data_IF_989742635707
#
_entry.id   IF_989742635707
#
_cell.length_a   1.000
_cell.length_b   1.000
_cell.length_c   1.000
_cell.angle_alpha   90.00
_cell.angle_beta   90.00
_cell.angle_gamma   90.00
#
_symmetry.space_group_name_H-M   'P 1'
#
loop_
_entity.id
_entity.type
_entity.pdbx_description
1 polymer ?
#
# COMPACT_ATOMS: atom_id res chain seq x y z
N UNK A 1 -12.14 18.23 -8.84
CA UNK A 1 -13.48 17.05 -9.21
C UNK A 1 -12.68 16.02 -9.63
N UNK A 2 -12.65 15.27 -9.95
CA UNK A 2 -12.55 13.58 -11.32
C UNK A 2 -14.08 14.01 -11.27
N UNK A 3 -13.82 13.60 -12.78
CA UNK A 3 -15.06 12.99 -13.45
C UNK A 3 -15.58 11.73 -12.95
N UNK A 4 -17.19 11.64 -13.00
CA UNK A 4 -17.52 10.72 -12.54
C UNK A 4 -17.04 9.01 -13.73
N UNK A 5 -16.56 8.03 -13.43
CA UNK A 5 -16.16 7.05 -14.93
C UNK A 5 -17.91 6.52 -15.35
N UNK A 6 -17.39 6.28 -16.63
CA UNK A 6 -18.80 5.88 -17.28
C UNK A 6 -19.12 4.03 -17.11
N UNK A 7 -18.17 3.26 -16.36
CA UNK A 7 -18.24 2.22 -15.66
C UNK A 7 -17.80 2.07 -14.63
N UNK A 8 -18.40 0.88 -13.41
CA UNK A 8 -17.98 0.25 -12.59
C UNK A 8 -17.12 -1.00 -12.68
N UNK A 9 -16.39 -1.50 -12.24
CA UNK A 9 -15.60 -2.59 -11.82
C UNK A 9 -16.21 -3.39 -10.88
N UNK A 10 -16.72 -4.09 -10.47
CA UNK A 10 -17.13 -4.73 -8.82
C UNK A 10 -15.97 -5.65 -9.07
N UNK A 11 -15.09 -5.71 -8.21
CA UNK A 11 -14.00 -6.44 -7.69
C UNK A 11 -14.32 -7.38 -6.61
N UNK A 12 -13.98 -8.38 -6.65
CA UNK A 12 -14.32 -8.90 -5.20
C UNK A 12 -13.29 -10.72 -5.44
N UNK A 13 -12.24 -10.69 -4.57
CA UNK A 13 -11.32 -11.63 -4.28
C UNK A 13 -11.57 -12.52 -2.79
N UNK A 14 -11.14 -13.40 -2.91
CA UNK A 14 -10.99 -14.94 -1.66
C UNK A 14 -9.82 -15.11 -1.71
N UNK A 15 -8.98 -15.72 -0.58
CA UNK A 15 -7.82 -16.03 -0.30
C UNK A 15 -8.00 -17.11 0.46
N UNK A 16 -6.39 -17.96 0.65
CA UNK A 16 -6.24 -19.44 0.96
C UNK A 16 -6.87 -19.43 2.29
N UNK A 17 -7.14 -18.45 3.30
CA UNK A 17 -6.72 -18.09 4.46
C UNK A 17 -8.31 -17.51 4.96
N UNK A 18 -7.63 -16.53 5.66
CA UNK A 18 -9.15 -15.73 6.60
C UNK A 18 -9.62 -14.69 4.84
N UNK A 19 -11.14 -14.58 5.24
CA UNK A 19 -12.05 -14.30 4.32
C UNK A 19 -12.49 -12.96 5.27
N UNK A 20 -14.07 -12.26 4.38
CA UNK A 20 -14.98 -11.40 4.92
C UNK A 20 -14.30 -10.16 5.76
N UNK A 21 -14.40 -10.09 7.39
CA UNK A 21 -14.05 -9.10 8.08
C UNK A 21 -12.59 -8.83 8.07
N UNK A 22 -11.64 -9.99 7.90
CA UNK A 22 -10.59 -10.55 8.05
C UNK A 22 -9.70 -10.87 6.94
N UNK A 23 -10.10 -10.61 5.93
CA UNK A 23 -9.36 -10.61 4.28
C UNK A 23 -8.22 -10.32 4.76
N UNK A 24 -7.39 -10.97 3.72
CA UNK A 24 -6.05 -10.75 3.80
C UNK A 24 -4.92 -10.52 5.38
N UNK A 25 -5.51 -10.88 6.51
CA UNK A 25 -4.74 -10.43 7.33
C UNK A 25 -3.59 -11.75 8.08
N UNK A 26 -3.73 -13.04 7.36
CA UNK A 26 -3.23 -14.10 7.69
C UNK A 26 -2.01 -14.45 6.96
N UNK A 27 -1.63 -13.39 5.94
CA UNK A 27 -0.52 -13.66 4.73
C UNK A 27 -0.99 -14.66 3.64
N UNK A 28 -2.22 -15.29 3.84
CA UNK A 28 -2.62 -16.40 3.04
C UNK A 28 -2.73 -15.44 1.48
N UNK A 29 -2.55 -16.68 0.51
CA UNK A 29 -2.48 -15.86 -1.20
C UNK A 29 -3.93 -16.24 -1.60
N UNK A 30 -4.19 -15.31 -2.83
CA UNK A 30 -5.41 -15.09 -3.18
C UNK A 30 -6.35 -16.29 -4.03
N UNK A 31 -7.06 -16.81 -3.81
CA UNK A 31 -7.94 -17.94 -4.51
C UNK A 31 -8.63 -18.04 -5.70
N UNK A 32 -9.34 -16.77 -5.18
CA UNK A 32 -10.33 -16.41 -6.38
C UNK A 32 -10.60 -14.93 -6.93
N UNK A 33 -10.51 -14.34 -8.38
CA UNK A 33 -10.48 -13.27 -8.62
C UNK A 33 -12.20 -13.36 -9.28
N UNK A 34 -13.14 -12.87 -9.01
CA UNK A 34 -14.06 -12.19 -9.19
C UNK A 34 -14.44 -11.07 -9.83
N UNK A 35 -15.25 -10.55 -10.64
CA UNK A 35 -15.72 -9.37 -11.03
C UNK A 35 -16.88 -9.10 -12.03
N UNK A 36 -17.55 -8.07 -12.34
CA UNK A 36 -18.52 -7.80 -13.00
C UNK A 36 -18.65 -6.60 -13.43
N UNK A 37 -19.26 -6.15 -14.58
CA UNK A 37 -18.99 -4.80 -14.92
C UNK A 37 -20.25 -4.30 -14.90
N UNK A 38 -20.49 -2.96 -14.59
CA UNK A 38 -21.88 -1.87 -14.54
C UNK A 38 -21.63 -0.92 -15.30
N UNK A 39 -22.57 -0.71 -16.25
CA UNK A 39 -23.14 0.38 -17.26
C UNK A 39 -23.66 1.19 -16.42
N UNK A 40 -22.81 2.01 -15.88
CA UNK A 40 -23.68 3.90 -15.13
C UNK A 40 -24.66 4.10 -15.85
N UNK A 41 -24.55 4.16 -17.25
CA UNK A 41 -25.48 5.02 -18.04
C UNK A 41 -26.98 3.81 -18.47
N UNK A 42 -26.68 3.11 -18.69
CA UNK A 42 -27.75 1.81 -18.73
C UNK A 42 -28.04 1.34 -18.16
N UNK A 43 -27.42 1.32 -16.86
CA UNK A 43 -27.63 0.91 -15.65
C UNK A 43 -27.32 -0.39 -15.25
N UNK A 44 -27.22 -1.22 -16.33
CA UNK A 44 -27.00 -3.24 -16.71
C UNK A 44 -25.74 -3.61 -15.97
N UNK A 45 -26.27 -4.55 -15.50
CA UNK A 45 -25.21 -5.47 -15.25
C UNK A 45 -24.55 -6.36 -16.34
N UNK A 46 -23.20 -6.90 -16.52
CA UNK A 46 -22.18 -7.48 -17.28
C UNK A 46 -22.71 -9.08 -17.37
N UNK A 47 -21.30 -9.46 -17.57
CA UNK A 47 -21.52 -10.95 -16.97
C UNK A 47 -20.63 -10.99 -15.81
N UNK A 48 -20.91 -12.14 -14.96
CA UNK A 48 -19.71 -12.48 -13.93
C UNK A 48 -18.94 -12.94 -14.42
N UNK A 49 -17.34 -12.69 -14.25
CA UNK A 49 -16.14 -13.67 -14.25
C UNK A 49 -15.39 -14.34 -13.20
N UNK A 50 -15.33 -15.27 -13.26
CA UNK A 50 -14.79 -16.18 -11.77
C UNK A 50 -13.72 -16.54 -12.22
N UNK A 51 -12.43 -16.34 -11.89
CA UNK A 51 -10.88 -16.99 -12.21
C UNK A 51 -10.41 -17.45 -10.74
N UNK A 52 -10.31 -18.47 -11.01
CA UNK A 52 -9.28 -19.38 -9.78
C UNK A 52 -8.07 -18.94 -10.17
N UNK A 53 -6.92 -18.93 -8.70
CA UNK A 53 -5.54 -18.63 -9.16
C UNK A 53 -4.55 -19.42 -8.57
N UNK A 54 -3.74 -19.91 -9.05
CA UNK A 54 -3.12 -20.80 -7.80
C UNK A 54 -2.63 -20.10 -7.39
N UNK A 55 -2.37 -20.61 -5.68
CA UNK A 55 -1.34 -19.76 -4.49
C UNK A 55 -0.08 -20.63 -4.63
N UNK A 56 1.32 -20.00 -4.60
CA UNK A 56 2.56 -20.99 -4.47
C UNK A 56 2.53 -21.67 -2.65
N UNK A 57 1.30 -21.58 -2.03
CA UNK A 57 1.23 -22.69 -0.85
C UNK A 57 -0.13 -23.30 -0.64
N UNK A 58 -0.30 -24.12 -1.02
CA UNK A 58 -1.65 -25.09 -1.42
C UNK A 58 -2.54 -25.45 -0.44
N UNK A 59 -1.61 -25.15 1.05
CA UNK A 59 -2.71 -25.14 1.80
C UNK A 59 -3.56 -24.22 2.31
N UNK A 60 -4.52 -24.90 2.16
CA UNK A 60 -5.70 -24.14 2.51
C UNK A 60 -6.79 -24.43 3.86
N UNK A 61 -7.21 -22.98 4.72
CA UNK A 61 -7.43 -23.30 5.97
C UNK A 61 -9.11 -24.00 5.68
N UNK A 62 -9.52 -24.45 6.87
CA UNK A 62 -10.52 -24.98 7.03
C UNK A 62 -12.07 -23.90 6.86
N UNK A 63 -11.79 -23.15 7.34
CA UNK A 63 -12.78 -21.92 6.99
C UNK A 63 -13.07 -21.29 5.62
N UNK A 64 -11.74 -21.00 4.95
CA UNK A 64 -11.66 -21.48 3.67
C UNK A 64 -12.47 -22.10 2.69
N UNK A 65 -12.02 -23.98 3.15
CA UNK A 65 -12.58 -24.69 2.15
C UNK A 65 -14.38 -24.66 2.60
N UNK A 66 -14.73 -24.23 3.60
CA UNK A 66 -16.36 -24.01 4.21
C UNK A 66 -16.84 -23.20 3.11
N UNK A 67 -16.21 -21.89 3.21
CA UNK A 67 -16.73 -21.03 2.35
C UNK A 67 -16.74 -20.69 1.16
N UNK A 68 -15.22 -21.14 0.08
CA UNK A 68 -15.37 -20.92 -1.16
C UNK A 68 -15.27 -22.25 -1.66
N UNK A 69 -15.35 -23.42 -1.53
CA UNK A 69 -15.61 -25.25 -1.65
C UNK A 69 -15.26 -24.80 -3.59
N UNK A 70 -14.51 -24.60 -3.06
CA UNK A 70 -13.13 -24.79 -4.25
C UNK A 70 -12.23 -26.06 -3.96
N UNK A 71 -12.59 -26.41 -5.27
CA UNK A 71 -11.81 -27.95 -5.22
C UNK A 71 -10.25 -27.79 -5.78
N UNK A 72 -9.70 -28.86 -4.60
CA UNK A 72 -8.15 -28.53 -4.88
C UNK A 72 -7.52 -29.05 -5.97
N UNK A 73 -8.04 -30.15 -6.85
CA UNK A 73 -7.57 -30.52 -8.38
C UNK A 73 -8.05 -29.23 -9.26
N UNK A 74 -8.92 -28.16 -9.12
CA UNK A 74 -9.35 -26.82 -9.98
C UNK A 74 -8.05 -26.32 -10.16
N UNK A 75 -7.53 -25.76 -8.67
CA UNK A 75 -6.83 -25.05 -8.23
C UNK A 75 -5.28 -25.54 -8.63
N UNK A 76 -5.48 -27.08 -8.46
CA UNK A 76 -3.94 -27.06 -9.36
C UNK A 76 -3.52 -26.58 -10.50
N UNK A 77 -4.69 -26.63 -11.48
CA UNK A 77 -4.86 -26.29 -12.93
C UNK A 77 -5.18 -25.05 -13.10
N UNK A 78 -5.52 -24.22 -12.04
CA UNK A 78 -5.42 -22.70 -12.04
C UNK A 78 -4.32 -21.67 -12.31
N UNK A 79 -4.35 -21.02 -13.27
CA UNK A 79 -3.52 -20.03 -13.61
C UNK A 79 -2.58 -19.57 -12.24
N UNK A 80 -1.60 -19.01 -12.59
CA UNK A 80 -0.62 -17.84 -11.20
C UNK A 80 -1.61 -16.77 -11.27
N UNK A 81 -1.35 -15.75 -10.52
CA UNK A 81 -1.36 -14.41 -10.30
C UNK A 81 -1.57 -13.54 -11.54
N UNK A 82 -0.30 -13.74 -12.20
CA UNK A 82 -0.12 -12.84 -13.21
C UNK A 82 -1.01 -12.47 -14.41
N UNK A 83 -0.95 -14.22 -14.64
CA UNK A 83 -1.96 -14.65 -15.79
C UNK A 83 -3.67 -14.67 -15.97
N UNK A 84 -3.84 -14.48 -14.48
CA UNK A 84 -4.71 -14.20 -13.88
C UNK A 84 -5.57 -12.63 -13.92
N UNK A 85 -4.34 -12.09 -13.44
CA UNK A 85 -4.48 -10.45 -13.75
C UNK A 85 -4.28 -10.29 -15.40
N UNK A 86 -3.64 -10.76 -16.17
CA UNK A 86 -3.71 -10.35 -17.26
C UNK A 86 -5.37 -11.03 -17.80
N UNK A 87 -5.52 -12.11 -17.58
CA UNK A 87 -7.04 -12.43 -18.29
C UNK A 87 -7.96 -11.10 -18.09
N UNK A 88 -8.27 -10.66 -16.95
CA UNK A 88 -8.89 -9.67 -16.05
C UNK A 88 -8.78 -8.18 -16.98
N UNK A 89 -7.30 -7.93 -17.26
CA UNK A 89 -7.31 -6.82 -18.38
C UNK A 89 -7.72 -6.69 -19.71
N UNK A 90 -7.54 -8.05 -20.53
CA UNK A 90 -8.28 -8.72 -21.39
C UNK A 90 -9.63 -8.72 -21.37
N UNK A 91 -10.07 -9.46 -20.68
CA UNK A 91 -11.51 -9.52 -20.49
C UNK A 91 -12.18 -7.90 -20.28
N UNK A 92 -12.29 -7.02 -19.77
CA UNK A 92 -12.33 -6.06 -19.22
C UNK A 92 -11.89 -5.18 -20.36
N UNK A 93 -10.89 -5.04 -21.17
CA UNK A 93 -10.79 -4.32 -22.12
C UNK A 93 -11.30 -4.21 -23.62
N UNK A 94 -11.83 -5.66 -23.58
CA UNK A 94 -12.65 -6.42 -24.58
C UNK A 94 -14.49 -5.93 -24.28
N UNK A 95 -15.00 -6.10 -22.91
CA UNK A 95 -16.02 -5.96 -22.60
C UNK A 95 -16.45 -4.57 -22.76
N UNK A 96 -16.05 -3.48 -21.79
CA UNK A 96 -15.91 -2.49 -22.37
C UNK A 96 -15.63 -1.59 -23.65
N UNK A 97 -15.08 -2.29 -24.69
CA UNK A 97 -14.47 -1.56 -26.07
C UNK A 97 -13.76 -0.54 -25.97
N UNK A 98 -12.62 -0.98 -24.63
CA UNK A 98 -12.05 0.69 -24.44
C UNK A 98 -11.27 0.90 -25.77
N UNK A 99 -11.97 1.97 -26.19
CA UNK A 99 -11.55 3.33 -27.25
C UNK A 99 -11.14 4.11 -26.54
N UNK A 100 -10.64 4.93 -26.98
CA UNK A 100 -10.09 6.57 -26.54
C UNK A 100 -11.69 7.38 -26.27
N UNK A 101 -11.40 7.34 -24.74
CA UNK A 101 -12.31 7.95 -23.60
C UNK A 101 -13.23 7.14 -22.75
N UNK A 102 -13.70 5.79 -22.64
CA UNK A 102 -14.30 5.38 -22.05
C UNK A 102 -13.32 4.48 -20.77
N UNK A 103 -13.85 5.43 -19.37
CA UNK A 103 -13.40 5.61 -18.47
C UNK A 103 -14.37 3.95 -17.38
N UNK A 104 -13.35 3.45 -16.36
CA UNK A 104 -14.19 2.45 -15.00
C UNK A 104 -13.54 2.60 -14.18
N UNK A 105 -13.63 2.34 -13.09
CA UNK A 105 -13.42 2.21 -11.51
C UNK A 105 -13.53 1.30 -11.07
N UNK A 106 -12.71 0.60 -10.32
CA UNK A 106 -13.01 -0.60 -9.28
C UNK A 106 -14.52 -0.17 -8.15
N UNK A 107 -14.67 -1.00 -7.88
CA UNK A 107 -15.68 -1.03 -6.97
C UNK A 107 -15.67 -2.19 -5.94
N UNK A 108 -15.37 -2.30 -4.83
CA UNK A 108 -15.40 -3.33 -3.50
C UNK A 108 -15.96 -3.06 -2.78
N UNK A 109 -16.25 -3.99 -2.20
CA UNK A 109 -16.71 -4.10 -0.34
C UNK A 109 -15.75 -3.77 0.44
N UNK A 110 -15.77 -2.88 0.85
CA UNK A 110 -14.25 -2.36 1.57
C UNK A 110 -13.28 -2.43 0.72
N UNK A 111 -12.11 -1.87 1.63
CA UNK A 111 -11.03 -1.59 1.32
C UNK A 111 -9.96 -3.10 1.25
N UNK A 112 -10.50 -4.28 1.72
CA UNK A 112 -9.42 -4.82 2.05
C UNK A 112 -9.06 -5.66 0.43
N UNK A 113 -9.64 -6.20 -0.22
CA UNK A 113 -9.57 -6.59 -1.71
C UNK A 113 -8.53 -6.48 -1.98
N UNK A 114 -8.83 -4.61 -2.52
CA UNK A 114 -7.32 -3.75 -2.65
C UNK A 114 -6.25 -3.78 -1.73
N UNK A 115 -6.19 -3.36 -1.06
CA UNK A 115 -5.05 -2.88 0.50
C UNK A 115 -4.58 -4.22 1.03
N UNK A 116 -5.02 -4.82 1.12
CA UNK A 116 -4.97 -6.22 2.25
C UNK A 116 -4.43 -7.37 1.08
N UNK A 117 -5.18 -7.79 0.03
CA UNK A 117 -4.93 -8.64 -0.94
C UNK A 117 -3.96 -8.53 -1.90
N UNK A 118 -4.51 -7.66 -3.11
CA UNK A 118 -3.85 -7.98 -4.27
C UNK A 118 -2.65 -7.11 -4.44
N UNK A 119 -2.52 -5.44 -3.47
CA UNK A 119 -1.18 -4.81 -3.49
C UNK A 119 -0.19 -5.74 -2.77
N UNK A 120 -0.17 -6.11 -1.57
CA UNK A 120 0.38 -7.08 -0.75
C UNK A 120 1.08 -8.29 -1.94
N UNK A 121 -0.03 -9.34 -2.46
CA UNK A 121 0.54 -10.19 -3.11
C UNK A 121 1.21 -9.91 -4.23
N UNK A 122 0.78 -8.77 -4.96
CA UNK A 122 1.80 -8.35 -6.19
C UNK A 122 2.96 -8.12 -5.83
N UNK A 123 2.97 -7.58 -4.75
CA UNK A 123 4.42 -6.58 -4.43
C UNK A 123 5.09 -8.20 -3.58
N UNK A 124 4.87 -8.57 -3.18
CA UNK A 124 5.56 -10.36 -2.99
C UNK A 124 6.00 -11.23 -3.75
N UNK A 125 5.08 -11.00 -4.95
CA UNK A 125 5.47 -11.96 -6.04
C UNK A 125 6.23 -11.09 -7.61
N UNK A 126 6.64 -9.53 -7.20
CA UNK A 126 7.10 -8.94 -8.33
C UNK A 126 6.09 -8.63 -9.28
N UNK A 127 4.68 -9.02 -8.93
CA UNK A 127 4.13 -8.53 -10.14
C UNK A 127 4.08 -6.95 -10.50
N UNK A 128 3.71 -6.09 -11.44
CA UNK A 128 3.56 -5.20 -11.55
C UNK A 128 1.48 -4.55 -12.02
N UNK A 129 1.23 -4.36 -11.06
CA UNK A 129 0.12 -3.85 -11.01
C UNK A 129 -0.61 -2.76 -12.24
N UNK A 130 -1.39 -3.11 -12.97
CA UNK A 130 -2.08 -1.78 -13.73
C UNK A 130 -2.53 -0.58 -13.03
N UNK A 131 -2.88 0.56 -13.95
CA UNK A 131 -3.18 1.76 -13.05
C UNK A 131 -4.09 1.79 -12.81
N UNK A 132 -5.10 0.68 -13.02
CA UNK A 132 -6.57 0.96 -12.49
C UNK A 132 -6.80 0.25 -11.41
N UNK A 133 -5.53 -0.67 -10.71
CA UNK A 133 -5.71 -1.16 -9.36
C UNK A 133 -5.22 0.15 -7.93
N UNK A 134 -4.59 1.52 -8.85
CA UNK A 134 -4.57 2.19 -7.28
C UNK A 134 -5.38 3.31 -7.29
N UNK A 135 -7.02 2.90 -8.27
CA UNK A 135 -8.28 3.86 -7.71
C UNK A 135 -9.47 2.99 -7.60
N UNK A 136 -10.02 3.40 -6.73
CA UNK A 136 -10.98 2.66 -6.59
C UNK A 136 -12.33 3.05 -5.58
N UNK A 137 -13.55 2.80 -5.67
CA UNK A 137 -14.75 3.14 -4.91
C UNK A 137 -14.95 2.04 -3.44
N UNK A 138 -14.81 2.77 -2.16
CA UNK A 138 -15.61 1.55 -1.22
C UNK A 138 -17.04 1.43 -1.07
N UNK A 139 -17.66 0.47 -1.72
CA UNK A 139 -18.88 0.29 -1.41
C UNK A 139 -19.69 0.63 -0.23
N UNK A 140 -19.25 0.26 0.55
CA UNK A 140 -19.62 0.69 2.44
C UNK A 140 -19.24 2.50 2.36
N UNK A 141 -18.55 3.05 2.20
CA UNK A 141 -18.41 4.45 2.17
C UNK A 141 -19.26 5.05 1.42
N UNK A 142 -19.16 4.80 0.05
CA UNK A 142 -20.54 5.31 -1.09
C UNK A 142 -21.83 4.69 -0.41
N UNK A 143 -22.26 3.83 0.13
CA UNK A 143 -23.73 3.62 0.85
C UNK A 143 -23.93 4.42 1.84
N UNK A 144 -22.74 5.20 2.88
CA UNK A 144 -23.37 5.72 3.88
C UNK A 144 -23.51 7.30 3.15
N UNK A 145 -23.01 7.57 2.26
CA UNK A 145 -22.83 8.72 1.84
C UNK A 145 -24.67 8.92 0.91
N UNK A 146 -25.34 8.44 0.66
CA UNK A 146 -26.42 7.78 -0.19
C UNK A 146 -27.63 7.53 1.28
N UNK A 147 -27.48 6.74 2.33
CA UNK A 147 -28.10 6.05 3.60
C UNK A 147 -28.03 6.58 4.94
N UNK A 148 -27.55 7.71 5.50
CA UNK A 148 -26.99 8.68 6.54
C UNK A 148 -27.34 7.98 7.90
N UNK A 149 -28.52 6.99 8.02
CA UNK A 149 -29.49 6.50 8.79
C UNK A 149 -28.64 4.95 8.89
N UNK A 150 -27.97 4.19 7.95
CA UNK A 150 -27.48 3.26 8.25
C UNK A 150 -26.26 3.17 9.26
N UNK A 151 -25.85 1.79 9.97
CA UNK A 151 -24.93 1.52 10.64
C UNK A 151 -23.70 2.39 9.75
N UNK A 152 -22.55 2.67 10.83
CA UNK A 152 -21.02 3.15 11.03
C UNK A 152 -20.34 2.06 9.69
N UNK A 153 -19.45 2.54 9.34
CA UNK A 153 -18.58 2.13 7.92
C UNK A 153 -18.19 0.90 8.16
N UNK A 154 -17.45 0.70 9.68
CA UNK A 154 -16.86 -0.44 10.05
C UNK A 154 -17.90 -1.43 10.21
N UNK A 155 -19.15 -1.32 10.44
CA UNK A 155 -20.32 -2.70 10.94
C UNK A 155 -21.24 -2.62 9.20
N UNK A 156 -20.75 -2.19 8.33
CA UNK A 156 -21.13 -2.11 7.37
C UNK A 156 -20.29 -3.79 6.40
N UNK A 157 -20.96 -4.31 5.66
CA UNK A 157 -20.94 -5.36 4.57
C UNK A 157 -21.84 -5.63 3.62
N UNK A 158 -21.53 -6.61 2.90
CA UNK A 158 -22.52 -6.48 1.51
C UNK A 158 -23.75 -6.99 2.14
N UNK A 159 -24.20 -8.13 3.55
CA UNK A 159 -25.53 -8.61 3.81
C UNK A 159 -26.10 -7.32 4.41
N UNK A 160 -25.04 -6.54 5.20
CA UNK A 160 -25.94 -5.17 5.99
C UNK A 160 -26.70 -4.12 4.81
N UNK A 161 -26.05 -4.12 3.88
CA UNK A 161 -26.64 -3.34 2.84
C UNK A 161 -27.73 -3.75 2.33
N UNK A 162 -27.91 -4.70 1.40
CA UNK A 162 -28.78 -5.91 0.88
C UNK A 162 -29.65 -6.00 2.21
N UNK A 163 -29.93 -6.06 3.35
CA UNK A 163 -31.15 -5.85 4.30
C UNK A 163 -31.47 -4.50 4.63
N UNK A 164 -30.57 -3.61 4.68
CA UNK A 164 -31.03 -1.92 4.45
C UNK A 164 -31.60 -1.39 3.30
N UNK A 165 -31.89 -2.14 2.09
CA UNK A 165 -32.14 -2.05 0.71
C UNK A 165 -33.28 -2.81 1.11
N UNK A 166 -33.65 -3.82 1.62
CA UNK A 166 -34.80 -4.43 1.41
C UNK A 166 -34.73 -5.53 -0.27
N UNK A 167 -33.28 -5.71 -0.47
CA UNK A 167 -33.08 -6.67 -1.54
C UNK A 167 -33.64 -7.64 -1.66
N UNK A 168 -34.41 -8.91 -2.32
CA UNK A 168 -34.81 -10.07 -2.17
C UNK A 168 -33.24 -11.11 -2.30
N UNK A 169 -33.28 -11.98 -1.27
CA UNK A 169 -32.13 -13.05 -1.67
C UNK A 169 -32.38 -13.87 -3.11
N UNK A 170 -33.14 -13.75 -3.84
CA UNK A 170 -34.38 -14.11 -4.92
C UNK A 170 -32.90 -15.02 -5.50
N UNK A 171 -31.52 -14.76 -5.77
CA UNK A 171 -30.62 -15.15 -6.55
C UNK A 171 -30.59 -16.99 -6.03
N UNK A 172 -29.89 -17.43 -7.43
CA UNK A 172 -29.90 -19.34 -7.18
C UNK A 172 -28.89 -19.42 -6.31
N UNK A 173 -28.65 -20.44 -5.59
CA UNK A 173 -27.40 -20.61 -4.54
C UNK A 173 -25.96 -20.39 -5.26
N UNK A 174 -26.05 -19.43 -5.64
CA UNK A 174 -24.32 -19.27 -5.52
C UNK A 174 -23.21 -19.41 -4.99
N UNK A 175 -21.88 -19.99 -5.20
CA UNK A 175 -20.92 -20.24 -4.56
C UNK A 175 -20.44 -18.84 -4.09
N UNK A 176 -19.72 -18.85 -2.81
CA UNK A 176 -19.93 -17.04 -1.58
C UNK A 176 -19.39 -16.43 -2.53
N UNK A 177 -18.47 -16.01 -3.36
CA UNK A 177 -17.75 -14.95 -3.97
C UNK A 177 -18.79 -14.49 -5.03
N UNK A 178 -19.31 -15.41 -5.68
CA UNK A 178 -20.13 -14.97 -6.95
C UNK A 178 -21.79 -14.20 -6.08
N UNK A 179 -21.78 -14.74 -5.05
CA UNK A 179 -23.19 -14.38 -4.48
C UNK A 179 -22.82 -12.71 -3.88
N UNK A 180 -21.67 -12.71 -3.30
CA UNK A 180 -21.18 -11.02 -3.04
C UNK A 180 -20.69 -10.67 -4.24
N UNK A 181 -20.65 -10.57 -5.35
CA UNK A 181 -20.42 -9.61 -6.46
C UNK A 181 -22.00 -9.68 -6.86
N UNK A 182 -23.05 -10.31 -7.32
CA UNK A 182 -24.10 -10.34 -7.47
C UNK A 182 -24.59 -8.96 -6.82
N UNK A 183 -24.79 -9.27 -5.62
CA UNK A 183 -25.58 -8.16 -4.38
C UNK A 183 -24.87 -6.95 -4.25
N UNK A 184 -23.78 -6.93 -4.63
CA UNK A 184 -23.02 -5.58 -4.58
C UNK A 184 -23.18 -4.92 -5.77
N UNK A 185 -24.29 -5.53 -7.31
CA UNK A 185 -24.53 -5.52 -8.29
C UNK A 185 -25.69 -4.24 -8.06
N UNK A 186 -26.35 -4.73 -7.14
CA UNK A 186 -27.92 -4.98 -7.29
C UNK A 186 -27.80 -3.90 -5.84
N UNK A 187 -27.21 -3.61 -5.33
CA UNK A 187 -27.13 -1.98 -4.58
C UNK A 187 -26.32 -1.29 -5.17
N UNK A 188 -25.25 -1.57 -6.11
CA UNK A 188 -24.58 0.22 -7.22
C UNK A 188 -26.11 0.12 -7.60
N UNK A 189 -26.74 -1.02 -8.80
CA UNK A 189 -28.23 -0.31 -9.25
C UNK A 189 -29.15 0.03 -8.00
N UNK A 190 -29.23 0.13 -7.06
CA UNK A 190 -29.96 0.70 -6.31
C UNK A 190 -29.62 1.74 -6.04
N UNK A 191 -28.03 2.56 -6.00
CA UNK A 191 -27.93 3.75 -5.78
C UNK A 191 -27.91 4.64 -6.73
N UNK A 192 -27.25 4.41 -8.03
CA UNK A 192 -27.58 4.90 -9.24
C UNK A 192 -29.09 5.22 -9.94
N UNK A 193 -29.90 4.59 -8.87
CA UNK A 193 -31.66 4.62 -9.27
C UNK A 193 -32.01 5.74 -8.35
N UNK A 194 -33.11 5.96 -9.03
CA UNK A 194 -34.15 6.74 -7.96
C UNK A 194 -34.84 5.78 -6.74
N UNK A 195 -34.33 6.41 -5.65
CA UNK A 195 -34.75 7.71 -5.48
C UNK A 195 -33.42 8.29 -4.96
N UNK A 196 -32.05 7.71 -4.97
CA UNK A 196 -30.97 7.75 -4.55
C UNK A 196 -29.93 8.74 -5.25
N UNK A 197 -29.96 8.01 -7.09
CA UNK A 197 -29.51 8.83 -7.75
C UNK A 197 -28.00 9.34 -7.37
N UNK A 198 -27.07 8.28 -7.40
CA UNK A 198 -25.90 8.67 -6.76
C UNK A 198 -24.90 8.79 -7.64
N UNK A 199 -23.65 9.29 -7.68
CA UNK A 199 -22.88 9.71 -8.56
C UNK A 199 -21.36 9.51 -7.66
N UNK A 200 -20.63 7.99 -8.31
CA UNK A 200 -19.54 7.72 -8.16
C UNK A 200 -18.32 9.25 -9.04
N UNK A 201 -17.64 9.77 -7.74
CA UNK A 201 -16.66 10.78 -8.26
C UNK A 201 -15.42 10.76 -7.17
N UNK A 202 -15.51 10.65 -6.23
CA UNK A 202 -14.35 10.49 -5.32
C UNK A 202 -13.62 9.11 -4.69
N UNK A 203 -13.10 8.33 -5.91
CA UNK A 203 -12.14 7.32 -5.60
C UNK A 203 -11.16 7.12 -4.51
N UNK A 204 -11.43 6.46 -3.35
CA UNK A 204 -10.12 5.84 -2.78
C UNK A 204 -8.52 5.72 -3.91
N UNK A 205 -7.80 5.73 -3.21
CA UNK A 205 -6.30 5.90 -3.95
C UNK A 205 -5.38 5.16 -3.16
N UNK A 206 -4.60 4.43 -3.98
CA UNK A 206 -3.22 3.89 -3.90
C UNK A 206 -1.95 4.31 -4.24
N UNK A 207 -1.03 4.90 -3.20
CA UNK A 207 0.15 5.89 -4.16
C UNK A 207 0.90 4.53 -4.94
N UNK A 208 1.28 5.19 -5.75
CA UNK A 208 2.18 4.43 -6.73
C UNK A 208 3.53 4.37 -6.04
N UNK A 209 4.15 5.32 -5.64
CA UNK A 209 5.66 4.79 -4.90
C UNK A 209 5.30 5.28 -3.61
N UNK A 210 6.44 5.10 -2.42
CA UNK A 210 6.73 5.83 -1.37
C UNK A 210 7.65 7.00 -1.87
N UNK A 211 7.08 8.34 -0.99
CA UNK A 211 8.12 9.05 -1.39
C UNK A 211 9.13 9.41 -0.12
N UNK A 212 10.19 9.16 -0.47
CA UNK A 212 10.61 9.82 0.85
C UNK A 212 10.47 11.00 1.27
N UNK A 213 11.18 11.62 2.27
CA UNK A 213 11.60 13.32 2.61
C UNK A 213 11.95 13.50 3.81
N UNK A 214 12.31 14.48 4.06
CA UNK A 214 12.58 14.95 5.45
C UNK A 214 11.02 15.75 6.08
N UNK A 215 11.29 14.84 7.32
CA UNK A 215 10.27 15.18 8.26
C UNK A 215 10.41 16.58 9.00
N UNK A 216 10.05 17.74 9.08
CA UNK A 216 9.62 18.99 10.20
C UNK A 216 9.71 18.57 11.74
N UNK A 217 9.92 19.09 12.78
CA UNK A 217 9.97 18.87 13.86
C UNK A 217 8.57 19.71 14.33
N UNK A 218 8.28 20.49 13.59
CA UNK A 218 7.07 22.23 13.61
C UNK A 218 5.92 21.05 12.97
N UNK A 219 5.90 19.80 12.05
CA UNK A 219 4.86 19.12 11.72
C UNK A 219 3.96 18.84 12.87
N UNK A 220 2.79 18.98 12.37
CA UNK A 220 1.37 18.20 13.26
C UNK A 220 1.12 16.74 12.74
N UNK A 221 1.69 16.02 13.79
CA UNK A 221 1.46 14.42 13.14
C UNK A 221 0.29 13.96 13.85
N UNK A 222 -1.02 13.39 13.02
CA UNK A 222 -2.22 12.98 13.81
C UNK A 222 -1.25 11.61 14.73
N UNK A 223 -2.01 11.74 16.17
CA UNK A 223 -0.95 10.85 16.82
C UNK A 223 -2.11 9.23 16.78
N UNK A 224 -3.11 8.92 15.77
CA UNK A 224 -3.81 8.18 15.41
C UNK A 224 -3.43 7.73 14.23
N UNK A 225 -2.15 8.36 13.44
CA UNK A 225 -2.05 7.69 12.27
C UNK A 225 -0.57 7.29 12.01
N UNK A 226 0.15 6.62 13.18
CA UNK A 226 1.68 6.15 13.64
C UNK A 226 1.67 4.80 14.33
N UNK A 227 2.23 4.02 13.62
CA UNK A 227 2.67 2.58 14.01
C UNK A 227 4.18 2.73 14.58
N UNK A 228 4.75 1.34 15.27
CA UNK A 228 6.18 1.15 15.45
C UNK A 228 6.10 -0.36 15.05
N UNK A 229 6.38 -0.70 13.86
CA UNK A 229 7.25 -1.53 13.58
C UNK A 229 8.28 -2.18 14.49
N UNK A 230 8.36 -3.47 14.63
CA UNK A 230 9.17 -4.04 15.24
C UNK A 230 10.05 -5.40 14.96
N UNK A 231 11.46 -5.46 15.04
CA UNK A 231 12.02 -6.94 14.47
C UNK A 231 12.67 -7.25 12.97
N UNK A 232 12.28 -5.72 12.42
CA UNK A 232 13.30 -5.65 10.73
C UNK A 232 14.17 -6.06 10.82
N UNK A 233 14.90 -6.78 9.55
CA UNK A 233 16.19 -7.02 9.41
C UNK A 233 16.85 -5.84 9.08
N UNK A 234 18.13 -5.87 9.85
CA UNK A 234 19.12 -4.72 10.05
C UNK A 234 19.52 -4.37 8.99
N UNK A 235 19.45 -4.72 7.52
CA UNK A 235 19.79 -3.95 6.19
C UNK A 235 18.71 -3.33 5.64
N UNK A 236 16.81 -3.23 6.43
CA UNK A 236 16.29 -2.75 6.06
C UNK A 236 16.68 -1.24 5.61
N UNK A 237 15.62 -0.82 4.28
CA UNK A 237 15.83 0.69 4.12
C UNK A 237 14.17 0.88 4.01
N UNK A 238 13.81 2.37 4.22
CA UNK A 238 12.54 2.97 4.03
C UNK A 238 11.61 2.59 2.88
N UNK A 239 12.43 2.09 2.16
CA UNK A 239 11.89 1.32 0.96
C UNK A 239 11.43 0.05 1.03
N UNK A 240 11.75 -0.77 2.09
CA UNK A 240 11.46 -2.39 2.41
C UNK A 240 10.60 -2.17 3.57
N UNK A 241 10.47 -1.33 3.97
CA UNK A 241 9.11 -0.76 5.05
C UNK A 241 8.07 -0.43 4.25
N UNK A 242 7.79 0.55 3.34
CA UNK A 242 7.41 0.64 2.01
C UNK A 242 6.66 -0.45 1.45
N UNK A 243 7.58 -1.32 0.90
CA UNK A 243 6.96 -2.56 0.19
C UNK A 243 6.58 -3.63 1.31
N UNK A 244 6.68 -3.73 2.94
CA UNK A 244 6.20 -4.80 3.78
C UNK A 244 4.94 -3.75 3.69
N UNK A 245 4.42 -2.23 3.64
CA UNK A 245 3.05 -1.80 4.04
C UNK A 245 2.41 -1.59 2.69
N UNK A 246 2.60 -2.03 1.16
CA UNK A 246 2.47 -2.23 0.59
C UNK A 246 0.81 -2.35 0.02
N UNK A 247 0.12 -1.56 -0.55
CA UNK A 247 -0.98 -0.85 -0.13
C UNK A 247 -2.14 0.31 0.49
N UNK A 248 -1.10 0.40 1.74
CA UNK A 248 -1.33 1.51 2.45
C UNK A 248 -0.26 2.48 2.24
N UNK A 249 -1.08 4.05 1.91
CA UNK A 249 -0.42 4.78 2.07
C UNK A 249 0.14 5.25 2.99
N UNK A 250 1.33 5.60 3.13
CA UNK A 250 2.50 6.33 3.88
C UNK A 250 2.61 8.16 3.33
N UNK A 251 2.61 8.77 4.39
CA UNK A 251 3.27 9.94 4.19
C UNK A 251 3.67 10.29 3.56
N UNK A 252 3.98 11.36 3.05
CA UNK A 252 5.71 11.60 2.69
C UNK A 252 6.20 11.64 3.62
N UNK A 253 7.46 10.75 3.47
CA UNK A 253 8.90 11.02 4.33
C UNK A 253 7.93 10.49 5.83
N UNK A 254 7.01 9.59 5.70
CA UNK A 254 6.45 8.92 6.78
C UNK A 254 7.03 7.74 7.40
N UNK A 255 8.23 7.36 6.98
CA UNK A 255 9.00 5.79 7.53
C UNK A 255 10.41 6.31 8.03
N UNK A 256 10.71 6.23 9.31
CA UNK A 256 11.46 6.72 10.22
C UNK A 256 12.03 5.49 10.79
N UNK A 257 13.31 5.24 10.33
CA UNK A 257 14.81 4.18 11.22
C UNK A 257 14.49 4.64 12.66
N UNK A 258 14.53 3.33 13.41
CA UNK A 258 15.27 4.24 14.68
C UNK A 258 16.60 3.28 14.24
N UNK A 259 17.44 4.13 15.22
CA UNK A 259 18.74 4.34 15.34
C UNK A 259 19.19 4.19 16.96
N UNK A 260 20.35 3.22 17.19
CA UNK A 260 21.06 3.09 18.99
C UNK A 260 21.90 4.07 18.96
N UNK A 261 22.23 4.13 20.22
CA UNK A 261 22.95 5.45 20.42
C UNK A 261 24.47 5.79 19.40
N UNK A 262 24.74 4.30 18.99
CA UNK A 262 25.51 4.69 17.91
C UNK A 262 25.62 4.91 16.24
N UNK A 263 24.16 5.27 16.36
CA UNK A 263 23.55 5.30 15.26
C UNK A 263 23.51 4.99 14.14
N UNK A 264 23.52 3.08 14.65
CA UNK A 264 23.17 2.01 13.88
C UNK A 264 21.37 1.90 13.86
N UNK A 265 21.19 0.98 12.96
CA UNK A 265 19.80 0.59 12.67
C UNK A 265 19.55 -0.44 14.00
N UNK A 266 18.55 -0.51 14.92
CA UNK A 266 17.94 -1.42 16.00
C UNK A 266 17.31 -2.30 15.84
N UNK A 267 16.97 -2.30 14.25
CA UNK A 267 15.82 -3.32 14.18
C UNK A 267 14.23 -2.86 14.13
N UNK A 268 14.19 -1.30 14.39
CA UNK A 268 12.90 -0.63 14.79
C UNK A 268 12.39 0.35 13.63
N UNK A 269 11.25 0.41 13.47
CA UNK A 269 10.69 1.78 12.77
C UNK A 269 9.34 2.40 13.05
N UNK A 270 9.11 3.71 13.23
CA UNK A 270 7.99 4.37 12.76
C UNK A 270 7.01 4.95 11.86
N UNK A 271 6.12 4.78 11.44
CA UNK A 271 5.84 4.42 10.35
C UNK A 271 4.19 5.80 10.48
N UNK A 272 4.32 6.42 9.76
CA UNK A 272 3.12 7.72 9.65
C UNK A 272 2.44 7.26 8.44
N UNK A 273 1.46 6.97 8.60
CA UNK A 273 0.24 6.64 7.56
C UNK A 273 -0.68 8.14 7.27
N UNK A 274 -1.06 8.34 5.71
CA UNK A 274 -1.74 9.60 5.57
C UNK A 274 -3.39 9.65 6.27
N UNK A 275 -3.74 8.21 6.92
CA UNK A 275 -5.04 8.51 8.19
C UNK A 275 -4.88 7.37 8.97
N UNK A 276 -6.01 7.60 9.94
CA UNK A 276 -5.98 6.26 11.02
C UNK A 276 -6.21 5.37 10.57
N UNK A 277 -7.54 5.11 9.23
CA UNK A 277 -7.64 3.93 8.70
C UNK A 277 -6.55 2.82 8.42
N UNK A 278 -5.50 3.44 7.33
CA UNK A 278 -4.82 3.03 7.29
C UNK A 278 -3.47 2.34 7.83
N UNK A 279 -3.36 3.79 9.22
CA UNK A 279 -2.87 2.59 10.72
C UNK A 279 -3.47 1.36 11.01
N UNK A 280 -4.98 1.37 11.18
CA UNK A 280 -5.59 0.74 11.71
C UNK A 280 -5.70 -1.26 10.49
N UNK A 281 -5.28 -0.83 9.45
CA UNK A 281 -4.99 -1.64 8.19
C UNK A 281 -3.59 -2.61 8.33
N UNK A 282 -2.50 -1.02 8.79
CA UNK A 282 -1.55 -1.75 9.48
C UNK A 282 -0.94 -2.37 10.19
N UNK A 283 -1.81 -2.62 10.82
CA UNK A 283 -1.60 -2.79 12.77
C UNK A 283 -2.18 -4.56 12.35
N UNK A 284 -3.23 -4.74 11.05
CA UNK A 284 -3.58 -6.37 11.11
C UNK A 284 -2.11 -6.96 10.28
N UNK A 285 -0.97 -6.12 9.94
CA UNK A 285 0.02 -6.85 9.44
C UNK A 285 0.92 -7.47 10.71
N UNK A 286 0.15 -7.22 11.89
CA UNK A 286 0.84 -8.30 13.19
C UNK A 286 1.80 -9.35 12.38
N UNK A 287 2.77 -9.69 12.72
CA UNK A 287 3.69 -10.70 12.75
C UNK A 287 3.70 -11.30 11.45
N UNK A 288 3.57 -10.81 10.36
CA UNK A 288 3.69 -10.66 8.89
C UNK A 288 5.21 -10.55 8.90
N UNK A 289 5.62 -11.19 7.78
CA UNK A 289 6.77 -11.47 7.15
C UNK A 289 7.93 -10.45 6.60
N UNK A 290 8.74 -9.96 6.54
CA UNK A 290 9.87 -9.62 6.10
C UNK A 290 10.80 -10.45 5.74
N UNK A 291 11.17 -11.05 4.37
CA UNK A 291 11.79 -12.18 4.65
C UNK A 291 12.00 -13.31 5.83
N UNK A 292 13.12 -13.23 6.54
CA UNK A 292 13.15 -14.38 7.65
C UNK A 292 12.72 -14.26 8.70
N UNK A 293 11.85 -12.38 8.46
CA UNK A 293 11.52 -12.18 9.79
C UNK A 293 10.42 -11.69 10.36
N UNK A 294 9.57 -12.01 11.10
CA UNK A 294 8.07 -11.40 11.63
C UNK A 294 8.27 -10.55 12.54
N UNK A 295 7.54 -9.53 12.07
CA UNK A 295 7.59 -7.97 12.59
C UNK A 295 6.07 -7.63 13.38
N UNK A 296 6.34 -7.25 14.43
CA UNK A 296 5.48 -6.72 15.65
C UNK A 296 5.16 -5.23 14.71
N UNK A 297 4.25 -4.92 15.53
CA UNK A 297 3.51 -3.71 14.42
C UNK A 297 2.72 -3.31 15.76
N UNK A 298 2.88 -2.40 16.42
CA UNK A 298 2.08 -1.79 17.72
C UNK A 298 1.37 -0.05 17.08
N UNK A 299 0.66 0.65 17.56
CA UNK A 299 0.29 1.86 18.40
C UNK A 299 1.38 2.64 18.41
N UNK A 300 1.93 3.77 17.66
CA UNK A 300 2.33 4.70 18.42
C UNK A 300 1.79 6.16 17.76
N UNK A 301 2.64 7.10 18.37
CA UNK A 301 2.07 8.58 18.59
C UNK A 301 2.57 9.81 17.65
N UNK A 302 2.61 10.75 17.27
CA UNK A 302 2.72 11.10 16.28
C UNK A 302 4.10 12.26 17.16
N UNK A 303 4.09 12.36 18.45
CA UNK A 303 5.38 12.63 19.13
C UNK A 303 6.56 11.76 19.34
N UNK A 304 5.88 10.35 19.52
CA UNK A 304 7.11 9.45 19.09
C UNK A 304 7.44 9.10 17.68
N UNK A 305 7.00 9.21 16.72
CA UNK A 305 7.32 9.75 15.11
C UNK A 305 8.08 11.02 15.30
N UNK A 306 7.61 12.00 15.45
CA UNK A 306 8.68 13.35 15.22
C UNK A 306 9.91 13.39 16.43
N UNK A 307 10.35 12.80 17.55
CA UNK A 307 11.48 11.97 18.32
C UNK A 307 12.22 11.28 17.69
N UNK A 308 11.99 10.93 16.15
CA UNK A 308 12.75 10.21 15.73
C UNK A 308 12.97 10.71 14.33
N UNK A 309 11.59 11.27 13.43
CA UNK A 309 11.84 11.53 12.03
C UNK A 309 12.11 13.47 11.83
N UNK A 310 11.80 13.83 13.30
CA UNK A 310 12.41 15.24 13.02
C UNK A 310 13.18 15.33 13.18
N UNK A 311 14.14 16.33 11.96
CA UNK A 311 15.40 16.65 11.75
C UNK A 311 15.19 18.18 12.57
N UNK A 312 16.44 18.55 13.47
CA UNK A 312 16.78 20.38 14.09
C UNK A 312 16.95 21.42 13.21
N UNK A 313 17.74 20.85 12.04
CA UNK A 313 18.41 21.79 11.38
C UNK A 313 17.59 22.13 9.87
N UNK A 314 17.31 23.21 9.33
CA UNK A 314 16.99 23.62 7.92
C UNK A 314 17.70 23.08 6.60
N UNK A 315 19.47 23.20 7.46
CA UNK A 315 20.62 22.80 6.74
C UNK A 315 20.46 21.45 5.99
N UNK A 316 20.10 20.60 7.43
CA UNK A 316 19.66 18.59 6.77
C UNK A 316 18.97 18.74 6.29
N UNK A 317 17.51 19.51 6.67
CA UNK A 317 16.25 19.25 5.92
C UNK A 317 16.65 19.51 3.98
N UNK A 318 17.25 20.65 3.96
CA UNK A 318 17.58 21.42 2.69
C UNK A 318 18.52 20.00 2.07
N UNK A 319 19.15 19.61 2.86
CA UNK A 319 20.24 18.65 2.03
C UNK A 319 19.71 17.45 1.65
N UNK A 320 18.66 16.79 2.71
CA UNK A 320 18.37 15.72 2.37
C UNK A 320 16.72 15.54 1.74
N UNK A 321 16.47 17.03 1.06
CA UNK A 321 15.18 17.65 -0.16
C UNK A 321 15.72 17.13 -1.35
N UNK A 322 17.27 16.98 -1.77
CA UNK A 322 17.57 16.83 -3.11
C UNK A 322 17.05 15.66 -3.54
N UNK A 323 16.31 15.31 -4.76
CA UNK A 323 15.51 14.15 -5.22
C UNK A 323 16.33 13.91 -5.88
N UNK A 324 16.28 12.62 -5.69
CA UNK A 324 16.98 11.38 -7.30
C UNK A 324 18.70 11.10 -6.41
N UNK A 325 18.59 11.43 -5.09
CA UNK A 325 20.21 11.03 -4.96
C UNK A 325 20.48 10.02 -3.78
N UNK A 326 21.45 9.59 -3.63
CA UNK A 326 22.00 8.67 -2.92
C UNK A 326 22.50 9.20 -2.04
N UNK A 327 22.35 8.59 -0.45
CA UNK A 327 23.10 9.94 1.30
C UNK A 327 24.03 8.44 1.31
N UNK A 328 24.89 8.27 1.50
CA UNK A 328 26.29 7.53 2.12
C UNK A 328 26.91 8.14 3.42
N UNK A 329 26.69 7.90 4.84
CA UNK A 329 27.09 8.17 5.82
C UNK A 329 28.55 7.64 6.06
N UNK A 330 29.26 8.76 6.02
CA UNK A 330 30.95 8.39 6.31
C UNK A 330 31.06 8.38 7.78
N UNK A 331 31.79 7.83 8.83
CA UNK A 331 32.30 7.53 10.09
C UNK A 331 33.66 7.82 9.83
N UNK A 332 34.08 7.93 11.45
CA UNK A 332 35.47 8.08 11.49
C UNK A 332 36.47 9.10 10.52
N UNK A 333 36.14 10.56 10.23
CA UNK A 333 36.56 11.09 9.72
C UNK A 333 37.61 11.95 10.46
N UNK A 334 38.58 12.01 10.27
CA UNK A 334 39.88 13.47 10.95
C UNK A 334 38.87 14.35 11.31
N UNK A 335 38.98 15.34 13.20
CA UNK A 335 38.35 16.22 13.10
C UNK A 335 38.71 17.35 12.63
N UNK A 336 39.49 17.46 11.63
CA UNK A 336 40.03 18.79 10.64
C UNK A 336 39.64 18.54 9.35
N UNK A 337 39.34 17.08 9.02
CA UNK A 337 38.69 17.17 7.41
C UNK A 337 37.79 17.93 7.07
N UNK A 338 38.65 18.35 5.51
CA UNK A 338 38.00 19.29 4.50
C UNK A 338 36.91 18.64 3.25
N UNK A 339 35.90 19.42 3.07
CA UNK A 339 35.04 18.82 2.12
C UNK A 339 35.61 18.36 0.84
N UNK A 340 37.19 19.37 0.89
CA UNK A 340 38.19 19.22 -0.51
C UNK A 340 39.38 17.64 -0.13
N UNK A 341 39.01 17.25 0.70
CA UNK A 341 39.62 16.06 0.92
C UNK A 341 38.81 14.97 1.14
N UNK A 342 37.12 14.66 1.48
CA UNK A 342 35.91 13.81 1.17
C UNK A 342 36.00 13.85 -0.56
N UNK A 343 36.14 15.11 -1.01
CA UNK A 343 35.74 14.91 -2.43
C UNK A 343 37.05 14.06 -3.15
N UNK A 344 38.28 14.17 -3.09
CA UNK A 344 39.34 13.59 -3.09
C UNK A 344 39.51 12.16 -3.03
N UNK A 345 38.77 11.74 -1.39
CA UNK A 345 38.88 10.53 -1.35
C UNK A 345 37.97 9.83 -2.42
N UNK A 346 36.97 9.96 -2.66
CA UNK A 346 35.49 9.67 -3.96
C UNK A 346 35.92 9.50 -5.02
N UNK A 347 37.06 10.71 -5.23
CA UNK A 347 37.64 10.84 -7.03
C UNK A 347 36.53 10.48 -7.78
N UNK A 348 37.27 10.78 -9.07
CA UNK A 348 36.53 10.34 -10.12
C UNK A 348 35.56 9.32 -10.26
N UNK A 349 36.01 8.29 -9.78
CA UNK A 349 34.94 7.33 -9.79
C UNK A 349 33.92 7.05 -9.19
N UNK A 350 33.91 8.02 -7.78
CA UNK A 350 32.82 8.01 -7.40
C UNK A 350 32.57 9.37 -7.04
N UNK A 351 31.52 10.30 -8.13
CA UNK A 351 31.36 11.84 -8.16
C UNK A 351 30.46 11.89 -7.26
N UNK A 352 30.89 12.90 -6.27
CA UNK A 352 29.64 13.54 -4.92
C UNK A 352 29.31 14.59 -5.50
N UNK A 353 27.54 14.17 -6.07
CA UNK A 353 27.06 15.05 -6.64
C UNK A 353 26.83 16.18 -5.51
N UNK A 354 26.76 17.67 -6.47
CA UNK A 354 26.82 18.77 -6.39
C UNK A 354 28.27 19.49 -5.41
N UNK A 355 29.30 18.63 -5.79
CA UNK A 355 30.39 18.72 -5.35
C UNK A 355 30.58 19.17 -3.73
N UNK A 356 31.30 20.52 -3.46
CA UNK A 356 31.36 20.96 -1.85
C UNK A 356 29.62 20.95 -1.56
N UNK A 357 28.90 21.14 -1.76
CA UNK A 357 27.27 21.48 -1.18
C UNK A 357 26.83 19.95 -1.40
N UNK A 358 27.36 18.85 -2.11
CA UNK A 358 27.13 17.45 -1.55
C UNK A 358 27.54 16.68 -0.48
N UNK A 359 28.36 17.62 0.15
CA UNK A 359 29.17 17.28 1.48
C UNK A 359 28.59 17.51 2.62
N UNK A 360 28.39 17.34 3.88
CA UNK A 360 27.52 17.91 4.69
C UNK A 360 27.92 17.27 6.45
N UNK A 361 29.17 18.08 7.06
CA UNK A 361 29.41 17.40 8.47
C UNK A 361 28.89 17.56 9.17
N UNK A 362 28.33 16.85 10.04
CA UNK A 362 28.02 16.75 11.23
C UNK A 362 28.55 16.78 12.80
N UNK A 363 27.85 18.22 13.24
CA UNK A 363 28.85 19.01 14.73
C UNK A 363 27.75 18.61 15.67
N UNK A 364 28.11 18.90 17.15
CA UNK A 364 27.41 18.87 18.38
C UNK A 364 26.82 20.32 17.91
N UNK A 365 25.85 20.66 19.06
CA UNK A 365 25.36 22.16 19.35
C UNK A 365 26.23 23.23 19.75
N UNK A 366 27.29 22.74 20.26
CA UNK A 366 28.71 23.59 20.30
C UNK A 366 29.22 23.51 19.16
N UNK A 367 29.06 23.56 17.63
CA UNK A 367 29.76 23.34 16.78
C UNK A 367 30.95 22.32 16.75
N UNK A 368 31.35 21.71 17.40
CA UNK A 368 32.54 20.42 17.60
C UNK A 368 32.28 19.59 16.29
N UNK A 369 33.15 18.95 15.57
CA UNK A 369 32.77 17.86 14.67
C UNK A 369 32.74 16.84 15.12
N UNK A 370 31.77 15.95 14.76
CA UNK A 370 31.64 14.38 15.33
C UNK A 370 32.82 13.56 14.70
N UNK A 371 33.27 13.82 13.57
CA UNK A 371 33.81 12.84 12.70
C UNK A 371 32.94 12.41 11.65
N UNK A 372 31.70 12.29 11.66
CA UNK A 372 31.03 11.91 10.99
C UNK A 372 30.21 13.29 9.97
N UNK A 373 30.31 12.17 8.53
CA UNK A 373 29.83 13.21 7.02
C UNK A 373 29.01 12.75 6.37
N UNK A 374 27.66 13.34 6.11
CA UNK A 374 26.46 12.83 4.35
C UNK A 374 27.22 13.13 3.12
N UNK A 375 27.53 12.33 2.73
CA UNK A 375 28.04 12.41 0.76
C UNK A 375 26.35 12.12 0.05
N UNK A 376 26.43 12.75 -0.95
CA UNK A 376 25.19 12.59 -1.81
C UNK A 376 26.07 12.65 -2.90
N UNK A 377 25.30 11.07 -3.77
CA UNK A 377 25.89 10.68 -5.23
C UNK A 377 24.45 10.56 -6.12
N UNK A 378 24.84 10.44 -7.21
CA UNK A 378 23.51 11.05 -8.14
C UNK A 378 22.85 9.58 -8.60
N UNK A 379 23.52 8.50 -8.04
CA UNK A 379 22.75 6.95 -8.37
C UNK A 379 23.57 5.90 -7.21
N UNK A 380 23.25 4.53 -7.68
CA UNK A 380 23.31 3.68 -6.13
C UNK A 380 24.16 2.87 -6.60
N UNK A 381 24.48 3.12 -8.27
CA UNK A 381 26.30 2.36 -8.87
C UNK A 381 27.04 3.04 -7.88
N UNK A 382 27.32 4.48 -8.18
CA UNK A 382 28.23 5.51 -7.61
C UNK A 382 28.32 5.16 -5.91
N UNK A 383 26.71 5.33 -5.29
CA UNK A 383 26.79 4.65 -3.54
C UNK A 383 27.25 3.64 -3.53
N UNK A 384 27.58 2.36 -4.15
CA UNK A 384 27.87 1.01 -3.81
C UNK A 384 29.64 1.30 -4.09
N UNK A 385 30.14 1.58 -5.05
CA UNK A 385 31.47 1.86 -5.41
C UNK A 385 32.43 2.78 -4.22
N UNK A 386 31.63 3.46 -3.73
CA UNK A 386 31.81 4.84 -2.32
C UNK A 386 31.89 3.67 -1.42
N UNK A 387 30.95 3.05 -1.08
CA UNK A 387 31.02 1.76 0.01
C UNK A 387 32.62 0.83 -0.23
N UNK A 388 32.48 0.48 -1.30
CA UNK A 388 33.95 -0.45 -1.53
C UNK A 388 35.38 0.40 -1.19
N UNK A 389 35.53 1.20 -0.69
CA UNK A 389 36.52 2.79 -0.14
C UNK A 389 36.96 2.26 1.06
N UNK A 390 36.33 1.36 2.20
CA UNK A 390 35.75 1.12 3.03
C UNK A 390 37.50 1.14 3.94
#
# INVERSE_FOLDING_TARGET
MTASPDYLVILFVTTAGTNGARLGSDERELLQLLWKVVDLRSKELGHLHDVLVRPDHTELTAECQEITQVDVESLALAPPLEQALRQFNQSVSNELNIGVGTSFCFCTDGQLHIRQVLHPEASKKNILLPECFYSFFDLRKEFKKCCPGSPEVGKLDVAAMTEYLNLDKNSPAFPYGASQVEDMGNIILTLISEPYNHRFSDPERVNYKFESGPCSKMELVDDNAVIRARGLPWQSSDQDIARFFKGLNIAKGGAALCLNAQGRRNGEALVRFVSEEHRDLALQRHKHHMGNRYIEVYKATGEDFLKIAGGTSNEVAQFLSKENQVIVRMRGLPFNVTTEEVLTFFGQHCPVTGGKEGVLFVTYPDSRPTGDAFVLFACEEYAQNALKKH
#
